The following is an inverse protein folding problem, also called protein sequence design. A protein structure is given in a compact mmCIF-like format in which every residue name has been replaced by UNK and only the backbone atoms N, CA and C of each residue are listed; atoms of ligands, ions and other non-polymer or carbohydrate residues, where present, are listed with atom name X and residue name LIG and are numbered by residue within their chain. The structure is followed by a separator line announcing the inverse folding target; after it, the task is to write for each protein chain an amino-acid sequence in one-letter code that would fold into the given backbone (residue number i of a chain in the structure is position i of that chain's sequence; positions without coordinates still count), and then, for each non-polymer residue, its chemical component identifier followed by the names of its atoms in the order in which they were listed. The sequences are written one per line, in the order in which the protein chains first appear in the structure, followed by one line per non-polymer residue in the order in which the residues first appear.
data_IF_028971165175
#
_entry.id   IF_028971165175
#
_cell.length_a   1.000
_cell.length_b   1.000
_cell.length_c   1.000
_cell.angle_alpha   90.00
_cell.angle_beta   90.00
_cell.angle_gamma   90.00
#
_symmetry.space_group_name_H-M   'P 1'
#
loop_
_entity.id
_entity.type
_entity.pdbx_description
1 polymer ?
#
# COMPACT_ATOMS: atom_id res chain seq x y z
N UNK A 1 4.98 -59.11 15.65
CA UNK A 1 5.42 -59.38 14.60
C UNK A 1 4.17 -57.54 14.23
N UNK A 2 4.47 -57.14 13.05
CA UNK A 2 3.94 -56.13 12.42
C UNK A 2 3.89 -54.70 13.12
N UNK A 3 5.55 -53.77 12.24
CA UNK A 3 5.44 -52.61 12.35
C UNK A 3 6.47 -51.99 11.33
N UNK A 4 6.89 -53.05 10.06
CA UNK A 4 7.22 -52.70 8.72
C UNK A 4 6.84 -52.55 7.52
N UNK A 5 5.39 -52.29 7.51
CA UNK A 5 4.63 -51.73 6.35
C UNK A 5 4.37 -50.05 6.30
N UNK A 6 4.26 -49.30 7.25
CA UNK A 6 3.78 -48.35 7.28
C UNK A 6 5.53 -47.49 6.68
N UNK A 7 5.85 -47.59 7.09
CA UNK A 7 7.38 -47.00 6.75
C UNK A 7 7.49 -47.07 5.32
N UNK A 8 7.20 -47.58 4.30
CA UNK A 8 7.36 -47.85 2.76
C UNK A 8 6.90 -46.91 2.14
N UNK A 9 5.98 -47.09 2.66
CA UNK A 9 4.50 -45.89 2.05
C UNK A 9 4.89 -44.27 1.62
N UNK A 10 5.35 -44.04 2.82
CA UNK A 10 5.29 -42.49 3.45
C UNK A 10 6.81 -41.99 2.94
N UNK A 11 7.64 -43.04 2.57
CA UNK A 11 8.99 -42.71 1.96
C UNK A 11 9.47 -42.60 0.16
N UNK A 12 8.19 -43.39 -0.09
CA UNK A 12 7.60 -43.65 -1.71
C UNK A 12 6.87 -41.98 -2.21
N UNK A 13 6.07 -41.59 -1.27
CA UNK A 13 5.38 -40.27 -1.43
C UNK A 13 6.42 -39.08 -0.83
N UNK A 14 7.07 -38.89 0.07
CA UNK A 14 7.97 -38.32 -0.08
C UNK A 14 8.92 -38.00 -1.52
N UNK A 15 9.52 -39.18 -1.49
CA UNK A 15 10.48 -39.26 -2.86
C UNK A 15 9.81 -38.79 -4.01
N UNK A 16 8.47 -39.02 -4.36
CA UNK A 16 7.64 -38.28 -5.62
C UNK A 16 7.55 -36.96 -5.17
N UNK A 17 6.93 -36.69 -4.40
CA UNK A 17 7.07 -35.13 -3.91
C UNK A 17 7.98 -34.57 -4.34
N UNK A 18 9.33 -34.69 -3.23
CA UNK A 18 10.90 -34.04 -3.59
C UNK A 18 11.04 -34.16 -5.28
N UNK A 19 10.50 -35.23 -5.98
CA UNK A 19 11.41 -34.78 -7.44
C UNK A 19 10.53 -34.28 -8.22
N UNK A 20 9.16 -34.11 -8.10
CA UNK A 20 8.29 -33.07 -8.88
C UNK A 20 8.75 -31.59 -8.21
N UNK A 21 8.78 -31.01 -7.10
CA UNK A 21 9.47 -30.09 -6.66
C UNK A 21 10.28 -29.84 -7.41
N UNK A 22 11.75 -30.80 -7.30
CA UNK A 22 12.79 -30.36 -7.68
C UNK A 22 12.63 -30.38 -9.56
N UNK A 23 11.64 -30.66 -10.09
CA UNK A 23 11.43 -30.91 -11.77
C UNK A 23 10.38 -29.05 -11.75
N UNK A 24 9.94 -28.87 -10.87
CA UNK A 24 9.41 -27.19 -10.82
C UNK A 24 10.45 -26.43 -10.51
N UNK A 25 11.40 -26.18 -9.71
CA UNK A 25 12.03 -25.97 -9.68
C UNK A 25 13.42 -25.56 -10.75
N UNK A 26 13.50 -27.04 -11.40
CA UNK A 26 14.51 -26.97 -12.55
C UNK A 26 14.17 -26.02 -13.72
N UNK A 27 12.73 -26.39 -13.73
CA UNK A 27 11.80 -25.59 -15.06
C UNK A 27 12.07 -24.32 -15.20
N UNK A 28 12.37 -23.17 -14.18
CA UNK A 28 11.75 -22.01 -13.70
C UNK A 28 13.78 -21.45 -14.05
N UNK A 29 14.03 -22.27 -13.91
CA UNK A 29 15.99 -21.28 -13.92
C UNK A 29 16.27 -21.56 -15.38
N UNK A 30 15.93 -20.78 -16.59
CA UNK A 30 16.63 -20.45 -17.74
C UNK A 30 15.50 -19.81 -18.83
N UNK A 31 14.73 -18.75 -18.81
CA UNK A 31 15.47 -17.69 -20.19
C UNK A 31 15.00 -16.15 -19.96
N UNK A 32 15.73 -15.32 -19.56
CA UNK A 32 16.15 -13.76 -19.49
C UNK A 32 15.44 -13.95 -21.13
N UNK A 33 14.13 -13.78 -21.11
CA UNK A 33 13.80 -13.09 -22.09
C UNK A 33 12.28 -13.25 -21.84
N UNK A 34 11.55 -11.79 -21.21
CA UNK A 34 10.14 -11.73 -20.45
C UNK A 34 9.42 -11.52 -21.92
N UNK A 35 9.32 -12.70 -23.16
CA UNK A 35 7.92 -13.16 -23.68
C UNK A 35 6.76 -12.67 -22.42
N UNK A 36 6.28 -11.44 -23.19
CA UNK A 36 4.89 -11.14 -22.18
C UNK A 36 4.09 -12.17 -22.68
N UNK A 37 3.82 -12.84 -21.53
CA UNK A 37 2.65 -14.37 -21.64
C UNK A 37 1.43 -13.17 -22.38
N UNK A 38 0.86 -13.52 -23.12
CA UNK A 38 -0.48 -12.42 -23.74
C UNK A 38 -1.31 -13.83 -23.25
N UNK A 39 -1.85 -13.74 -21.61
CA UNK A 39 -3.05 -13.96 -21.56
C UNK A 39 -4.13 -13.35 -21.99
N UNK A 40 -5.20 -13.41 -22.73
CA UNK A 40 -6.38 -12.80 -23.86
C UNK A 40 -7.28 -12.70 -22.20
N UNK A 41 -6.71 -11.19 -22.44
CA UNK A 41 -7.98 -10.89 -20.87
C UNK A 41 -8.98 -11.29 -21.22
N UNK A 42 -10.04 -11.56 -20.51
CA UNK A 42 -11.60 -11.94 -21.11
C UNK A 42 -12.10 -10.59 -21.48
N UNK A 43 -13.17 -10.60 -22.47
CA UNK A 43 -14.08 -9.53 -23.22
C UNK A 43 -14.62 -8.63 -22.42
N UNK A 44 -15.14 -9.05 -20.79
CA UNK A 44 -15.70 -7.93 -19.80
C UNK A 44 -14.61 -7.55 -19.67
N UNK A 45 -13.22 -7.58 -19.43
CA UNK A 45 -12.32 -6.70 -19.03
C UNK A 45 -11.42 -5.87 -19.45
N UNK A 46 -11.83 -5.89 -20.99
CA UNK A 46 -11.62 -4.98 -22.09
C UNK A 46 -12.19 -3.62 -21.70
N UNK A 47 -11.38 -2.55 -20.88
CA UNK A 47 -11.34 -0.94 -20.47
C UNK A 47 -10.99 -0.69 -21.60
N UNK A 48 -10.93 -0.47 -22.87
CA UNK A 48 -10.31 0.46 -24.11
C UNK A 48 -9.69 1.45 -23.51
N UNK A 49 -8.13 1.09 -23.43
CA UNK A 49 -7.55 2.43 -23.43
C UNK A 49 -7.34 3.12 -24.86
N UNK A 50 -6.73 4.08 -24.65
CA UNK A 50 -6.45 5.26 -25.84
C UNK A 50 -4.92 4.76 -26.14
N UNK A 51 -4.36 3.68 -26.81
CA UNK A 51 -3.08 3.04 -26.99
C UNK A 51 -3.55 1.53 -25.95
N UNK A 52 -2.77 0.70 -26.06
CA UNK A 52 -3.04 -0.91 -25.93
C UNK A 52 -2.85 -1.42 -24.47
N UNK A 53 -2.80 -0.49 -23.55
CA UNK A 53 -2.79 -0.78 -22.45
C UNK A 53 -4.28 -1.28 -21.70
N UNK A 54 -3.89 -2.47 -20.33
CA UNK A 54 -5.11 -3.20 -19.79
C UNK A 54 -4.73 -3.41 -18.50
N UNK A 55 -5.08 -2.78 -17.75
CA UNK A 55 -5.02 -3.69 -16.22
C UNK A 55 -5.53 -4.50 -16.09
N UNK A 56 -5.16 -5.05 -16.42
CA UNK A 56 -5.52 -6.84 -15.29
C UNK A 56 -5.58 -6.45 -13.63
N UNK A 57 -6.77 -7.19 -13.53
CA UNK A 57 -6.99 -7.52 -12.02
C UNK A 57 -6.16 -8.40 -11.06
N UNK A 58 -5.22 -8.94 -12.08
CA UNK A 58 -4.06 -9.96 -11.43
C UNK A 58 -2.80 -9.14 -10.71
N UNK A 59 -3.25 -8.38 -11.58
CA UNK A 59 -1.68 -6.97 -11.17
C UNK A 59 -2.15 -6.22 -9.45
N UNK A 60 -3.64 -6.57 -9.26
CA UNK A 60 -3.75 -5.22 -8.26
C UNK A 60 -3.81 -6.05 -7.18
N UNK A 61 -2.93 -5.60 -6.32
CA UNK A 61 -2.49 -6.26 -4.43
C UNK A 61 -3.33 -5.28 -3.86
N UNK A 62 -5.11 -6.09 -3.74
CA UNK A 62 -6.01 -5.85 -3.03
C UNK A 62 -5.65 -6.87 -2.28
N UNK A 63 -6.48 -6.57 -0.79
CA UNK A 63 -6.26 -7.07 0.43
C UNK A 63 -7.51 -6.64 1.41
N UNK A 64 -8.41 -7.81 1.97
CA UNK A 64 -9.40 -7.82 2.85
C UNK A 64 -8.61 -7.14 4.24
N UNK A 65 -9.49 -5.90 3.91
CA UNK A 65 -9.33 -4.89 5.51
C UNK A 65 -9.92 -5.65 6.43
N UNK A 66 -10.39 -6.85 6.74
CA UNK A 66 -11.18 -7.32 7.59
C UNK A 66 -10.11 -8.39 8.32
N UNK A 67 -8.65 -8.43 7.44
CA UNK A 67 -7.41 -9.02 8.10
C UNK A 67 -6.50 -8.47 8.20
N UNK A 68 -6.45 -6.86 8.27
CA UNK A 68 -5.76 -6.22 8.88
C UNK A 68 -4.63 -5.87 9.50
N UNK A 69 -5.23 -6.19 10.49
CA UNK A 69 -4.77 -6.98 12.01
C UNK A 69 -3.90 -7.56 12.39
N UNK A 70 -4.75 -8.83 11.91
CA UNK A 70 -3.66 -10.09 11.69
C UNK A 70 -2.29 -10.08 10.77
N UNK A 71 -2.53 -9.58 9.49
CA UNK A 71 -1.49 -9.15 8.79
C UNK A 71 -0.53 -8.56 9.29
N UNK A 72 -0.59 -7.18 9.63
CA UNK A 72 0.61 -6.09 10.70
C UNK A 72 0.92 -7.35 11.98
N UNK A 73 -0.24 -7.77 12.89
CA UNK A 73 0.60 -8.48 13.81
C UNK A 73 1.85 -9.62 12.90
N UNK A 74 1.59 -10.26 11.98
CA UNK A 74 2.57 -11.18 11.41
C UNK A 74 3.64 -10.35 10.84
N UNK A 75 4.11 -9.01 10.41
CA UNK A 75 4.81 -8.66 9.79
C UNK A 75 5.67 -8.06 10.66
N UNK A 76 6.90 -7.96 10.30
CA UNK A 76 7.88 -6.94 10.93
C UNK A 76 8.38 -5.92 10.01
N UNK A 77 9.61 -5.15 10.99
CA UNK A 77 9.87 -3.87 10.46
C UNK A 77 9.39 -3.39 9.52
N UNK A 78 8.05 -2.55 10.01
CA UNK A 78 6.67 -1.57 9.74
C UNK A 78 7.24 -0.65 10.44
N UNK A 79 6.59 0.50 9.53
CA UNK A 79 6.36 1.84 10.25
C UNK A 79 5.07 2.29 9.64
N UNK A 80 4.45 3.30 10.34
CA UNK A 80 3.24 3.90 10.19
C UNK A 80 3.74 4.97 10.01
N UNK A 81 2.87 5.81 8.71
CA UNK A 81 3.41 7.43 8.48
C UNK A 81 2.02 8.02 8.56
N UNK A 82 1.97 9.02 9.16
CA UNK A 82 0.82 9.57 9.37
C UNK A 82 1.00 10.96 8.59
N UNK A 83 0.52 11.39 7.55
CA UNK A 83 0.58 12.53 6.71
C UNK A 83 -0.10 13.58 6.74
N UNK A 84 0.45 14.88 6.86
CA UNK A 84 -0.50 16.37 6.42
C UNK A 84 -2.31 16.06 7.40
N UNK A 85 -2.07 15.82 8.34
CA UNK A 85 -3.36 15.66 9.13
C UNK A 85 -3.06 16.76 9.91
N UNK A 86 -2.89 18.56 9.49
CA UNK A 86 -3.12 19.60 9.94
C UNK A 86 -4.67 20.13 9.56
N UNK A 87 -5.17 21.01 10.54
CA UNK A 87 -6.10 21.40 10.68
C UNK A 87 -6.50 22.35 8.95
N UNK A 88 -5.65 22.97 8.71
CA UNK A 88 -5.77 23.85 7.22
C UNK A 88 -6.13 22.88 5.91
N UNK A 89 -5.31 21.44 5.97
CA UNK A 89 -5.82 21.11 4.76
C UNK A 89 -6.95 20.30 5.10
N UNK A 90 -7.73 19.85 6.70
CA UNK A 90 -9.10 19.20 6.58
C UNK A 90 -9.72 19.98 6.24
N UNK A 91 -9.87 21.32 6.10
CA UNK A 91 -10.99 22.12 5.75
C UNK A 91 -11.29 21.48 4.08
N UNK A 92 -10.67 21.79 3.32
CA UNK A 92 -10.98 21.02 2.03
C UNK A 92 -11.53 19.70 1.58
N UNK A 93 -11.55 18.58 2.73
CA UNK A 93 -11.88 17.24 2.88
C UNK A 93 -13.56 17.47 3.03
N UNK A 94 -14.21 16.65 2.25
CA UNK A 94 -15.65 16.73 2.63
C UNK A 94 -15.62 16.06 4.43
N UNK A 95 -16.89 16.54 4.97
CA UNK A 95 -17.16 15.94 6.10
C UNK A 95 -17.55 14.73 6.34
N UNK A 96 -17.81 13.75 5.52
CA UNK A 96 -17.93 12.62 5.68
C UNK A 96 -16.91 11.63 5.40
N UNK A 97 -15.67 11.83 4.94
CA UNK A 97 -14.21 11.15 4.37
C UNK A 97 -13.34 11.89 5.98
N UNK A 98 -13.51 13.57 5.84
CA UNK A 98 -12.49 13.79 7.47
C UNK A 98 -13.10 12.71 8.52
N UNK A 99 -14.55 12.90 8.79
CA UNK A 99 -14.91 11.68 9.85
C UNK A 99 -14.44 10.20 9.63
N UNK A 100 -14.15 9.57 8.57
CA UNK A 100 -14.04 8.46 8.03
C UNK A 100 -12.56 8.23 8.18
N UNK A 101 -11.81 9.21 7.89
CA UNK A 101 -10.26 8.89 8.22
C UNK A 101 -9.82 9.29 9.39
N UNK A 102 -10.45 10.22 10.00
CA UNK A 102 -10.16 10.56 11.39
C UNK A 102 -10.27 9.13 12.36
N UNK A 103 -11.67 8.60 12.17
CA UNK A 103 -11.73 7.29 12.65
C UNK A 103 -11.11 6.24 13.12
N UNK A 104 -10.73 6.18 11.42
CA UNK A 104 -9.60 4.90 11.39
C UNK A 104 -8.15 4.82 11.50
N UNK A 105 -7.94 6.57 11.02
CA UNK A 105 -6.12 6.87 11.44
C UNK A 105 -6.18 6.68 13.05
N UNK A 106 -6.92 7.52 13.63
CA UNK A 106 -6.82 6.59 15.55
C UNK A 106 -6.97 4.97 15.92
N UNK A 107 -7.85 4.21 15.14
CA UNK A 107 -7.75 2.95 15.17
C UNK A 107 -6.07 2.12 15.19
N UNK A 108 -5.71 2.93 14.07
CA UNK A 108 -4.44 2.42 13.53
C UNK A 108 -3.54 3.02 14.42
N UNK A 109 -3.22 4.00 15.12
CA UNK A 109 -1.90 4.73 15.99
C UNK A 109 -2.90 4.82 17.33
N UNK A 110 -4.18 3.70 17.76
CA UNK A 110 -4.12 3.00 18.93
C UNK A 110 -3.48 1.81 18.77
N UNK A 111 -3.39 1.03 17.63
CA UNK A 111 -2.82 -0.12 17.92
C UNK A 111 -2.00 0.11 17.86
N UNK A 112 -0.77 0.92 17.02
CA UNK A 112 0.57 1.08 17.10
C UNK A 112 1.04 1.21 18.29
N UNK A 113 0.05 2.12 19.21
CA UNK A 113 0.20 2.30 20.80
C UNK A 113 0.22 0.69 21.26
N UNK A 114 -0.27 0.33 20.95
CA UNK A 114 -0.22 -1.70 21.53
C UNK A 114 0.23 -2.18 21.35
N UNK A 115 0.84 -2.39 19.85
CA UNK A 115 1.64 -3.07 19.36
C UNK A 115 3.16 -2.47 19.29
N UNK A 116 3.82 -1.42 19.93
CA UNK A 116 4.91 -0.75 20.07
C UNK A 116 5.36 -0.07 19.00
N UNK A 117 4.45 -0.26 17.58
CA UNK A 117 4.71 0.17 16.05
C UNK A 117 5.66 1.02 16.11
N UNK A 118 7.08 1.65 15.00
CA UNK A 118 7.42 2.92 15.09
C UNK A 118 6.23 3.78 14.03
N UNK A 119 5.68 4.70 14.64
CA UNK A 119 5.39 5.59 13.91
C UNK A 119 5.95 6.86 13.54
N UNK A 120 5.16 7.57 12.62
CA UNK A 120 6.39 8.97 12.02
C UNK A 120 4.87 9.63 11.62
N UNK A 121 5.25 10.90 12.44
CA UNK A 121 3.76 12.00 12.32
C UNK A 121 4.71 12.97 11.38
N UNK A 122 4.10 13.35 10.33
CA UNK A 122 4.97 13.92 9.06
C UNK A 122 3.70 15.30 8.73
N UNK A 123 4.17 16.32 9.27
CA UNK A 123 3.58 17.82 9.47
C UNK A 123 4.10 19.18 7.91
N UNK A 124 3.30 19.24 6.99
CA UNK A 124 3.76 20.54 6.32
C UNK A 124 4.38 21.79 6.77
N UNK A 125 5.21 21.93 6.68
CA UNK A 125 6.17 23.38 7.30
C UNK A 125 4.97 24.23 7.23
N UNK A 126 4.90 25.43 7.96
CA UNK A 126 4.68 26.67 8.52
C UNK A 126 2.34 26.40 7.78
N UNK A 127 2.04 25.35 8.15
CA UNK A 127 0.79 25.29 7.55
C UNK A 127 0.36 24.71 8.97
N UNK A 128 0.40 25.34 10.25
CA UNK A 128 -0.31 25.24 11.37
C UNK A 128 0.22 23.81 12.25
N UNK A 129 -0.38 23.12 12.62
CA UNK A 129 -0.46 22.12 14.07
C UNK A 129 -1.37 20.85 13.65
N UNK A 130 -1.18 19.96 14.14
CA UNK A 130 -1.91 18.49 13.88
C UNK A 130 -3.17 18.94 14.69
N UNK A 131 -4.37 18.67 13.48
CA UNK A 131 -5.75 18.49 13.89
C UNK A 131 -6.02 18.32 15.58
N UNK A 132 -6.66 18.92 16.38
CA UNK A 132 -7.17 18.54 17.59
C UNK A 132 -8.03 17.15 17.55
N UNK A 133 -8.65 16.64 16.76
CA UNK A 133 -9.15 15.51 16.43
C UNK A 133 -8.12 14.32 16.69
N UNK A 134 -6.92 13.79 16.47
CA UNK A 134 -6.14 13.68 15.80
C UNK A 134 -4.59 13.82 16.93
N UNK A 135 -4.43 14.73 17.31
CA UNK A 135 -3.30 15.64 18.24
C UNK A 135 -3.44 14.92 19.68
N UNK A 136 -4.45 14.69 20.51
CA UNK A 136 -4.55 13.77 21.81
C UNK A 136 -4.05 12.22 21.24
N UNK A 137 -3.83 11.77 20.27
CA UNK A 137 -3.43 10.42 20.42
C UNK A 137 -2.19 10.18 19.59
N UNK A 138 -1.77 11.17 18.80
CA UNK A 138 -0.22 11.37 19.12
C UNK A 138 0.33 12.21 19.68
N UNK A 139 0.04 12.29 20.60
CA UNK A 139 1.36 12.72 21.70
C UNK A 139 1.63 11.12 22.89
N UNK A 140 -0.04 10.43 22.77
CA UNK A 140 0.39 9.29 23.55
C UNK A 140 1.35 8.17 22.84
N UNK A 141 1.74 8.57 21.47
CA UNK A 141 2.62 7.55 20.59
C UNK A 141 3.62 7.75 21.33
N UNK A 142 5.05 6.39 22.02
CA UNK A 142 5.59 6.28 22.37
C UNK A 142 6.77 6.28 21.86
N UNK A 143 6.93 5.20 20.62
CA UNK A 143 7.86 5.31 19.75
C UNK A 143 7.52 6.12 18.40
N UNK A 144 7.85 7.12 18.70
CA UNK A 144 7.24 8.32 17.49
C UNK A 144 8.43 9.30 17.29
N UNK A 145 8.43 9.30 15.75
CA UNK A 145 9.04 10.75 15.52
C UNK A 145 8.68 11.75 14.74
N UNK A 146 8.56 13.33 14.90
CA UNK A 146 7.55 14.04 14.22
C UNK A 146 8.88 14.70 13.21
N UNK A 147 8.00 14.77 11.84
CA UNK A 147 9.21 15.37 10.41
C UNK A 147 7.89 16.66 10.22
N UNK A 148 8.63 17.66 10.15
CA UNK A 148 8.03 18.69 9.10
C UNK A 148 8.88 19.14 7.74
N UNK A 149 8.05 19.00 6.65
CA UNK A 149 8.28 18.98 5.34
C UNK A 149 8.00 20.14 4.77
N UNK A 150 9.05 20.37 3.88
CA UNK A 150 8.81 21.91 2.98
C UNK A 150 7.88 21.41 1.59
N UNK A 151 7.84 20.42 1.15
CA UNK A 151 8.19 19.78 -0.06
C UNK A 151 6.54 18.93 -0.17
N UNK A 152 5.84 18.38 -0.86
CA UNK A 152 4.76 17.17 -1.00
C UNK A 152 5.06 15.96 -0.35
N UNK A 153 5.98 15.40 -0.57
CA UNK A 153 7.01 14.06 -0.49
C UNK A 153 7.84 14.23 0.87
N UNK A 154 7.50 13.42 2.08
CA UNK A 154 7.71 13.43 3.07
C UNK A 154 9.57 13.78 3.04
N UNK A 155 10.23 12.91 2.31
CA UNK A 155 11.46 12.39 1.86
C UNK A 155 12.16 13.73 1.66
N UNK A 156 11.67 14.91 1.02
CA UNK A 156 12.31 15.55 0.23
C UNK A 156 12.81 16.82 1.24
N UNK A 157 13.70 16.92 1.56
CA UNK A 157 14.79 18.03 2.57
C UNK A 157 14.39 17.47 4.01
N UNK A 158 14.06 16.14 4.12
CA UNK A 158 14.00 15.80 5.50
C UNK A 158 14.91 14.69 5.75
N UNK A 159 15.06 14.53 7.08
CA UNK A 159 15.81 13.34 7.67
C UNK A 159 14.68 11.58 7.66
N UNK A 160 13.60 11.72 7.13
CA UNK A 160 12.79 10.52 7.01
C UNK A 160 13.49 9.31 6.80
N UNK A 161 14.17 9.24 6.12
CA UNK A 161 14.71 8.41 5.13
C UNK A 161 16.37 7.72 6.41
N UNK A 162 16.70 8.32 6.87
CA UNK A 162 17.77 8.19 8.09
C UNK A 162 16.95 7.00 8.94
N UNK A 163 15.90 8.13 9.52
CA UNK A 163 15.04 7.57 11.09
C UNK A 163 14.56 5.96 10.29
N UNK A 164 14.09 5.93 9.12
CA UNK A 164 13.78 4.86 8.62
C UNK A 164 14.59 3.37 8.79
N UNK A 165 15.93 4.31 8.43
CA UNK A 165 16.93 3.47 7.98
C UNK A 165 17.44 2.34 9.38
N UNK A 166 17.62 3.50 10.13
CA UNK A 166 18.09 3.45 11.61
C UNK A 166 17.31 2.29 12.74
N UNK A 167 16.01 2.43 12.02
CA UNK A 167 14.69 1.51 12.42
C UNK A 167 15.17 0.17 11.62
N UNK A 168 15.77 0.02 11.02
CA UNK A 168 15.91 -1.33 10.04
C UNK A 168 14.25 -1.44 9.37
N UNK A 169 13.32 -0.32 8.86
CA UNK A 169 12.13 -0.18 8.38
C UNK A 169 12.33 -0.59 6.61
N UNK A 170 11.59 -1.41 6.64
CA UNK A 170 11.08 -2.43 5.05
C UNK A 170 9.59 -1.99 4.64
N UNK A 171 8.75 -1.80 5.51
CA UNK A 171 7.54 -1.42 4.99
C UNK A 171 6.97 -0.26 5.60
N UNK A 172 6.41 0.27 4.77
CA UNK A 172 5.38 1.57 5.38
C UNK A 172 3.91 1.70 4.93
N UNK A 173 2.83 1.68 6.32
CA UNK A 173 1.55 1.93 6.03
C UNK A 173 1.41 3.51 5.83
N UNK A 174 0.77 3.80 5.02
CA UNK A 174 0.43 5.57 4.37
C UNK A 174 -0.66 5.64 5.00
N UNK A 175 -1.31 6.69 5.52
CA UNK A 175 -2.02 7.28 6.15
C UNK A 175 -2.03 8.84 5.82
N UNK A 176 -3.09 9.64 5.70
CA UNK A 176 -3.13 11.33 6.05
C UNK A 176 -3.78 11.55 4.51
N UNK A 177 -3.64 13.26 4.16
CA UNK A 177 -4.32 13.76 2.99
C UNK A 177 -2.57 14.34 2.15
N UNK A 178 -2.93 15.03 1.16
CA UNK A 178 -3.90 14.42 0.36
C UNK A 178 -3.54 13.10 -0.36
N UNK A 179 -4.71 12.11 -0.64
CA UNK A 179 -4.42 10.97 -1.22
C UNK A 179 -3.81 10.88 -2.60
N UNK A 180 -3.87 11.78 -3.64
CA UNK A 180 -3.13 11.63 -4.54
C UNK A 180 -2.38 13.20 -5.31
N UNK A 181 -2.03 13.41 -4.21
CA UNK A 181 -0.57 14.82 -3.54
C UNK A 181 0.27 14.02 -2.41
N UNK A 182 0.35 14.77 -1.44
CA UNK A 182 1.77 14.19 -0.62
C UNK A 182 2.06 12.80 -0.03
N UNK A 183 0.43 12.20 0.23
CA UNK A 183 0.91 10.79 0.04
C UNK A 183 1.25 9.91 -0.69
N UNK A 184 1.07 10.36 -1.84
CA UNK A 184 1.46 9.64 -3.10
C UNK A 184 2.76 10.15 -3.18
N UNK A 185 3.14 11.41 -3.52
CA UNK A 185 4.49 11.34 -4.08
C UNK A 185 5.74 10.85 -2.70
N UNK A 186 5.18 10.64 -1.12
CA UNK A 186 5.59 10.24 -0.57
C UNK A 186 6.23 8.86 -0.48
N UNK A 187 5.05 8.31 -1.36
CA UNK A 187 5.22 6.78 -1.76
C UNK A 187 6.02 6.30 -2.89
N UNK A 188 5.70 7.51 -4.09
CA UNK A 188 6.72 6.94 -4.75
C UNK A 188 8.28 7.39 -4.14
N UNK A 189 8.74 8.13 -3.47
CA UNK A 189 9.83 8.01 -2.88
C UNK A 189 10.10 6.86 -2.02
N UNK A 190 9.15 6.35 -1.29
CA UNK A 190 9.44 5.32 -0.67
C UNK A 190 9.64 4.18 -1.50
N UNK A 191 8.89 3.98 -2.41
CA UNK A 191 9.42 2.89 -3.72
C UNK A 191 10.73 2.88 -4.27
N UNK A 192 11.52 4.28 -4.93
CA UNK A 192 12.45 4.31 -5.01
C UNK A 192 13.79 3.86 -4.01
N UNK A 193 13.21 4.28 -2.73
CA UNK A 193 14.23 3.95 -1.50
C UNK A 193 14.16 2.69 -1.51
N UNK A 194 13.08 1.90 -1.96
CA UNK A 194 13.42 0.49 -1.54
C UNK A 194 12.46 0.04 -0.42
N UNK A 195 11.26 0.93 -0.06
CA UNK A 195 10.89 0.48 0.90
C UNK A 195 9.10 -0.27 0.52
N UNK A 196 8.90 -1.29 0.76
CA UNK A 196 7.39 -1.52 0.53
C UNK A 196 6.50 -0.42 1.12
N UNK A 197 5.07 -0.61 0.10
CA UNK A 197 4.39 0.52 0.86
C UNK A 197 2.99 -0.21 1.01
N UNK A 198 1.76 0.21 2.33
CA UNK A 198 0.56 -0.08 2.09
C UNK A 198 -0.35 1.08 2.41
N UNK A 199 -1.29 0.82 1.99
CA UNK A 199 -2.51 1.77 2.62
C UNK A 199 -4.21 1.38 2.53
N UNK A 200 -4.99 2.41 2.68
CA UNK A 200 -6.05 1.82 2.90
C UNK A 200 -7.26 2.62 2.13
N UNK A 201 -8.43 2.97 1.38
CA UNK A 201 -9.61 3.73 1.02
C UNK A 201 -10.16 4.11 2.21
N UNK A 202 -9.80 3.94 3.49
CA UNK A 202 -10.12 4.23 4.92
C UNK A 202 -9.81 5.41 5.71
N UNK A 203 -8.69 5.34 5.51
CA UNK A 203 -7.52 6.09 5.95
C UNK A 203 -7.20 7.57 5.25
N UNK A 204 -6.83 7.20 3.92
CA UNK A 204 -6.53 8.66 2.93
C UNK A 204 -7.80 9.22 2.41
N UNK A 205 -7.54 10.59 1.95
CA UNK A 205 -8.82 11.16 1.05
C UNK A 205 -7.96 12.23 0.37
N UNK A 206 -8.97 13.16 -0.10
CA UNK A 206 -8.23 14.02 -0.89
C UNK A 206 -9.77 15.21 -1.12
N UNK A 207 -9.05 16.15 -1.29
CA UNK A 207 -10.27 17.40 -1.65
C UNK A 207 -11.18 16.80 -1.96
N UNK A 208 -12.58 17.61 -2.59
CA UNK A 208 -13.51 17.26 -3.37
C UNK A 208 -12.79 17.65 -4.74
N UNK A 209 -12.76 18.38 -4.89
CA UNK A 209 -12.07 18.91 -6.10
C UNK A 209 -11.05 18.23 -7.00
N UNK A 210 -10.35 17.45 -6.06
CA UNK A 210 -9.71 16.51 -6.66
C UNK A 210 -10.25 14.93 -7.20
N UNK A 211 -11.69 15.04 -6.84
CA UNK A 211 -12.57 13.89 -6.98
C UNK A 211 -12.79 12.83 -8.64
N UNK A 212 -12.38 14.38 -9.32
CA UNK A 212 -12.08 14.08 -10.77
C UNK A 212 -10.71 13.52 -11.21
N UNK A 213 -9.72 13.25 -10.39
CA UNK A 213 -8.53 12.42 -10.37
C UNK A 213 -9.11 10.95 -10.09
N UNK A 214 -8.10 10.03 -10.53
CA UNK A 214 -8.07 8.66 -9.43
C UNK A 214 -8.22 8.81 -8.43
N UNK A 215 -8.98 7.49 -7.49
CA UNK A 215 -8.95 7.92 -5.96
C UNK A 215 -7.85 7.29 -5.55
N UNK A 216 -6.89 7.41 -5.95
CA UNK A 216 -5.82 6.51 -5.67
C UNK A 216 -5.65 5.11 -5.70
N UNK A 217 -6.99 4.19 -5.37
CA UNK A 217 -7.00 2.64 -4.88
C UNK A 217 -5.78 2.12 -6.65
N UNK A 218 -6.36 2.56 -7.26
CA UNK A 218 -5.68 1.47 -8.72
C UNK A 218 -4.53 2.13 -8.67
N UNK A 219 -3.97 3.55 -8.37
CA UNK A 219 -2.51 3.24 -8.31
C UNK A 219 -1.48 2.80 -7.01
N UNK A 220 -1.80 2.96 -5.61
CA UNK A 220 -1.63 2.13 -4.71
C UNK A 220 -1.83 0.64 -4.96
N UNK A 221 -2.73 0.16 -5.52
CA UNK A 221 -2.13 -1.24 -5.75
C UNK A 221 -1.97 -2.07 -6.39
N UNK A 222 -1.53 -1.19 -7.71
CA UNK A 222 -0.44 -1.33 -8.66
C UNK A 222 0.89 -1.10 -7.97
N UNK A 223 1.25 -0.25 -7.02
CA UNK A 223 2.64 0.19 -6.63
C UNK A 223 2.72 -0.47 -5.26
N UNK A 224 1.94 -0.88 -4.47
CA UNK A 224 1.86 -1.31 -3.10
C UNK A 224 0.67 -2.10 -3.03
N UNK A 225 0.39 -2.29 -1.42
CA UNK A 225 -0.59 -3.44 -1.17
C UNK A 225 -2.01 -1.93 -0.61
N UNK A 226 -3.02 -2.71 -1.22
CA UNK A 226 -4.62 -1.59 -0.48
C UNK A 226 -5.54 -2.18 -0.15
N UNK A 227 -5.12 -2.09 1.41
CA UNK A 227 -6.38 -2.74 2.10
C UNK A 227 -8.18 -2.35 1.58
N UNK A 228 -8.65 -2.78 1.61
CA UNK A 228 -10.10 -2.35 1.33
C UNK A 228 -10.96 -3.39 1.26
N UNK A 229 -12.11 -3.17 1.47
CA UNK A 229 -13.44 -3.99 1.53
C UNK A 229 -13.79 -4.36 -0.16
N UNK A 230 -13.47 -3.15 -1.06
CA UNK A 230 -13.60 -3.52 -2.48
C UNK A 230 -12.97 -4.53 -2.67
N UNK A 231 -13.39 -5.51 -3.77
CA UNK A 231 -12.66 -6.13 -4.46
C UNK A 231 -12.04 -5.86 -6.02
N UNK A 232 -10.99 -6.74 -6.19
CA UNK A 232 -10.03 -5.46 -7.61
C UNK A 232 -11.02 -5.24 -8.51
N UNK A 233 -12.14 -6.08 -9.11
CA UNK A 233 -13.12 -5.28 -10.13
C UNK A 233 -14.06 -4.16 -9.68
N UNK A 234 -14.14 -3.69 -8.15
CA UNK A 234 -14.78 -2.72 -7.77
C UNK A 234 -14.08 -1.48 -8.11
N UNK A 235 -12.98 -1.52 -7.73
CA UNK A 235 -11.47 -0.87 -7.92
C UNK A 235 -11.65 -0.16 -9.08
N UNK A 236 -11.10 -1.13 -9.96
CA UNK A 236 -11.49 -0.87 -11.17
C UNK A 236 -12.81 -0.38 -12.27
N UNK A 237 -13.81 -0.42 -11.61
CA UNK A 237 -15.25 0.12 -11.87
C UNK A 237 -14.89 1.24 -11.43
N UNK A 238 -14.84 1.58 -10.42
CA UNK A 238 -14.81 3.14 -9.60
C UNK A 238 -14.19 4.18 -10.44
N UNK A 239 -12.81 3.69 -10.70
CA UNK A 239 -12.07 4.46 -11.67
C UNK A 239 -11.98 4.36 -13.15
N UNK A 240 -12.99 4.03 -13.70
CA UNK A 240 -13.29 3.72 -14.98
C UNK A 240 -13.01 5.09 -16.34
N UNK A 241 -13.99 5.80 -15.56
CA UNK A 241 -13.46 7.30 -16.26
C UNK A 241 -11.95 7.75 -15.86
N UNK A 242 -11.57 7.21 -15.05
CA UNK A 242 -10.12 7.89 -15.26
C UNK A 242 -8.87 6.74 -16.46
N UNK A 243 -9.15 5.91 -15.97
CA UNK A 243 -8.82 4.62 -16.95
C UNK A 243 -8.92 4.67 -18.15
N UNK A 244 -9.72 5.51 -18.83
CA UNK A 244 -9.94 5.75 -20.45
C UNK A 244 -9.33 6.84 -20.50
N UNK A 245 -8.98 7.79 -19.74
CA UNK A 245 -9.02 9.60 -19.67
C UNK A 245 -7.49 10.00 -20.26
N UNK A 246 -6.22 9.66 -19.68
CA UNK A 246 -4.90 10.05 -19.54
C UNK A 246 -3.92 9.65 -20.70
N UNK A 247 -3.92 9.85 -22.00
CA UNK A 247 -2.67 9.71 -22.72
C UNK A 247 -1.54 10.21 -22.22
N UNK A 248 -0.66 9.62 -22.16
CA UNK A 248 0.68 9.80 -21.36
C UNK A 248 1.54 9.47 -20.37
N UNK A 249 0.52 9.37 -19.12
CA UNK A 249 1.78 8.86 -17.86
C UNK A 249 1.77 7.70 -17.61
N UNK A 250 2.69 6.05 -18.25
CA UNK A 250 3.13 5.47 -17.95
C UNK A 250 4.07 5.70 -18.45
N UNK A 251 5.48 5.97 -18.12
CA UNK A 251 7.01 6.01 -18.33
C UNK A 251 7.12 4.81 -17.37
N UNK A 252 7.08 3.96 -17.26
CA UNK A 252 7.49 2.61 -16.43
C UNK A 252 9.37 2.59 -16.26
N UNK A 253 10.01 2.80 -15.84
CA UNK A 253 11.23 3.10 -16.06
C UNK A 253 12.04 1.64 -16.48
N UNK A 254 12.83 1.74 -17.57
CA UNK A 254 13.16 0.59 -18.41
C UNK A 254 14.56 0.52 -17.28
#
# INVERSE_FOLDING_TARGET
MTSTHINRGIKNILGKLSNKIKKNIANNHLTNNKEVLRFKCPERYKVKYRGNFYIDESILNVRDYSKLHERISAEKDIAFLLIDMQEEFLEDIHNKDKKRIIRYQREMLEYSIQEGIYTIVVKFKDCGDISEEISWIVDKLQNKDLIEKPKDSAFDQTNLNLKLQDKNIKKLYLMGINAMGCVRETAKDAIEKGYDIATSDRWIAQPREWEDEEDGGIWYSVNGEVHTKKKPYELMEHNKKHLITKPGIWRGNR
#
